data_IF_863835527701
#
_entry.id   IF_863835527701
#
_cell.length_a   1.000
_cell.length_b   1.000
_cell.length_c   1.000
_cell.angle_alpha   90.00
_cell.angle_beta   90.00
_cell.angle_gamma   90.00
#
_symmetry.space_group_name_H-M   'P 1'
#
loop_
_entity.id
_entity.type
_entity.pdbx_description
1 polymer ?
#
# COMPACT_ATOMS: atom_id res chain seq x y z
N UNK A 1 8.85 2.71 -25.54
CA UNK A 1 8.95 1.08 -24.89
C UNK A 1 8.19 0.97 -23.60
N UNK A 2 8.03 0.09 -22.99
CA UNK A 2 7.35 0.10 -21.16
C UNK A 2 8.52 -0.39 -20.97
N UNK A 3 8.60 -0.22 -19.48
CA UNK A 3 9.42 0.07 -18.82
C UNK A 3 9.17 -1.20 -17.43
N UNK A 4 9.36 -2.07 -17.15
CA UNK A 4 9.46 -3.53 -16.44
C UNK A 4 10.45 -3.52 -15.18
N UNK A 5 9.77 -3.56 -14.24
CA UNK A 5 10.46 -3.68 -12.96
C UNK A 5 10.51 -4.99 -12.43
N UNK A 6 11.06 -5.77 -11.90
CA UNK A 6 11.35 -6.99 -11.24
C UNK A 6 12.04 -6.38 -9.54
N UNK A 7 11.42 -7.12 -8.40
CA UNK A 7 11.35 -6.66 -7.19
C UNK A 7 11.55 -7.88 -6.55
N UNK A 8 12.67 -8.10 -5.49
CA UNK A 8 12.43 -9.52 -5.10
C UNK A 8 13.63 -9.28 -3.77
N UNK A 9 13.42 -10.27 -3.10
CA UNK A 9 14.44 -10.57 -1.80
C UNK A 9 15.60 -11.80 -2.31
N UNK A 10 16.69 -11.03 -1.96
CA UNK A 10 18.21 -12.26 -2.17
C UNK A 10 18.67 -12.21 -0.80
N UNK A 11 19.61 -13.14 -0.07
CA UNK A 11 20.94 -12.79 0.35
C UNK A 11 20.96 -11.39 0.71
N UNK A 12 21.45 -10.22 -0.38
CA UNK A 12 21.73 -8.95 0.13
C UNK A 12 20.44 -7.97 0.44
N UNK A 13 19.20 -8.36 0.48
CA UNK A 13 18.47 -7.61 0.47
C UNK A 13 17.11 -7.62 -0.22
N UNK A 14 16.64 -6.55 -0.61
CA UNK A 14 15.54 -6.02 -1.49
C UNK A 14 16.46 -5.58 -2.98
N UNK A 15 16.62 -6.61 -3.88
CA UNK A 15 16.78 -6.06 -5.18
C UNK A 15 15.52 -5.50 -6.09
N UNK A 16 16.15 -4.69 -7.48
CA UNK A 16 15.93 -4.37 -7.94
C UNK A 16 16.40 -4.19 -9.49
N UNK A 17 15.49 -4.70 -9.78
CA UNK A 17 16.16 -5.20 -11.66
C UNK A 17 14.83 -4.79 -12.69
N UNK A 18 15.93 -3.65 -13.51
CA UNK A 18 14.86 -3.26 -14.61
C UNK A 18 15.10 -3.10 -16.32
N UNK A 19 14.17 -3.51 -17.16
CA UNK A 19 14.08 -3.98 -18.41
C UNK A 19 13.49 -3.32 -19.28
N UNK A 20 13.65 -3.11 -20.51
CA UNK A 20 13.07 -2.39 -21.03
C UNK A 20 12.52 -2.87 -22.26
N UNK A 21 10.91 -3.11 -22.62
CA UNK A 21 10.43 -3.58 -23.71
C UNK A 21 10.58 -3.36 -24.85
N UNK A 22 11.01 -4.61 -25.78
CA UNK A 22 11.74 -4.29 -27.27
C UNK A 22 10.22 -3.57 -28.04
N UNK A 23 10.26 -3.95 -29.32
CA UNK A 23 9.40 -3.00 -30.06
C UNK A 23 8.20 -3.82 -30.45
N UNK A 24 8.35 -5.31 -29.80
CA UNK A 24 7.06 -6.37 -29.68
C UNK A 24 6.57 -6.50 -28.43
N UNK A 25 6.93 -5.79 -27.58
CA UNK A 25 7.04 -5.86 -26.04
C UNK A 25 7.76 -6.78 -25.24
N UNK A 26 8.22 -8.01 -26.21
CA UNK A 26 8.94 -8.65 -25.11
C UNK A 26 10.31 -8.06 -24.67
N UNK A 27 10.30 -8.36 -22.97
CA UNK A 27 11.26 -8.36 -22.27
C UNK A 27 12.22 -9.02 -21.47
N UNK A 28 13.03 -9.11 -20.60
CA UNK A 28 13.89 -10.38 -19.80
C UNK A 28 14.05 -9.65 -18.84
N UNK A 29 14.31 -10.34 -17.66
CA UNK A 29 15.20 -10.16 -16.49
C UNK A 29 15.52 -11.14 -15.69
N UNK A 30 16.59 -10.69 -14.80
CA UNK A 30 17.63 -11.66 -14.95
C UNK A 30 17.63 -11.33 -12.87
N UNK A 31 17.48 -12.30 -12.54
CA UNK A 31 17.82 -12.30 -10.80
C UNK A 31 18.64 -13.42 -10.52
N UNK A 32 19.02 -13.38 -8.79
CA UNK A 32 19.87 -14.12 -8.52
C UNK A 32 19.76 -14.13 -7.03
N UNK A 33 18.90 -15.58 -6.74
CA UNK A 33 18.03 -16.28 -5.51
C UNK A 33 18.70 -17.69 -5.22
N UNK A 34 19.60 -18.05 -4.39
CA UNK A 34 20.02 -19.31 -4.04
C UNK A 34 18.96 -20.07 -3.76
N UNK A 35 17.58 -19.51 -3.03
CA UNK A 35 16.88 -20.09 -1.95
C UNK A 35 15.53 -19.60 -2.70
N UNK A 36 14.06 -20.34 -3.06
CA UNK A 36 13.17 -19.96 -3.14
C UNK A 36 12.92 -18.28 -2.42
N UNK A 37 12.28 -17.69 -3.48
CA UNK A 37 12.07 -15.99 -2.64
C UNK A 37 11.06 -15.61 -3.84
N UNK A 38 10.18 -14.53 -3.35
CA UNK A 38 8.97 -13.93 -3.35
C UNK A 38 9.40 -12.29 -4.93
N UNK A 39 9.08 -12.88 -5.71
CA UNK A 39 9.46 -11.67 -6.80
C UNK A 39 7.79 -11.03 -7.07
N UNK A 40 8.03 -9.32 -7.63
CA UNK A 40 6.58 -8.81 -7.61
C UNK A 40 7.46 -8.12 -9.37
N UNK A 41 6.67 -8.69 -10.48
CA UNK A 41 7.23 -7.83 -11.79
C UNK A 41 6.33 -6.91 -11.72
N UNK A 42 6.57 -5.80 -11.70
CA UNK A 42 5.36 -4.52 -12.23
C UNK A 42 6.29 -3.63 -13.65
N UNK A 43 5.11 -2.72 -13.82
CA UNK A 43 4.98 -1.61 -14.59
C UNK A 43 5.35 -0.55 -14.17
N UNK A 44 6.09 0.71 -15.34
CA UNK A 44 6.60 1.65 -14.61
C UNK A 44 5.45 2.51 -14.23
N UNK A 45 4.04 2.45 -14.50
CA UNK A 45 2.78 2.72 -14.13
C UNK A 45 2.63 2.16 -12.29
N UNK A 46 3.25 1.35 -11.93
CA UNK A 46 2.86 0.85 -10.54
C UNK A 46 1.91 -0.43 -10.81
N UNK A 47 1.45 -0.89 -11.86
CA UNK A 47 0.39 -1.76 -12.00
C UNK A 47 1.38 -3.00 -12.25
N UNK A 48 0.92 -4.14 -11.33
CA UNK A 48 1.50 -5.60 -10.82
C UNK A 48 1.18 -6.01 -11.96
N UNK A 49 2.27 -6.79 -12.80
CA UNK A 49 2.17 -7.86 -14.25
C UNK A 49 1.82 -9.07 -13.40
N UNK A 50 2.83 -9.85 -12.86
CA UNK A 50 3.13 -10.82 -11.88
C UNK A 50 3.24 -10.97 -10.62
N UNK A 51 2.75 -11.32 -9.51
CA UNK A 51 3.35 -11.94 -8.41
C UNK A 51 4.06 -13.27 -8.51
N UNK A 52 5.32 -14.04 -8.03
CA UNK A 52 6.33 -14.59 -8.75
C UNK A 52 6.95 -15.77 -7.27
N UNK A 53 7.14 -16.70 -7.68
CA UNK A 53 8.43 -17.68 -6.64
C UNK A 53 9.17 -18.12 -7.63
N UNK A 54 10.23 -17.55 -7.19
CA UNK A 54 11.61 -17.91 -8.16
C UNK A 54 12.74 -17.92 -7.29
N UNK A 55 13.39 -18.79 -7.89
CA UNK A 55 14.99 -19.41 -7.75
C UNK A 55 15.80 -19.66 -8.58
N UNK A 56 17.34 -19.48 -8.54
CA UNK A 56 18.38 -19.66 -9.37
C UNK A 56 17.91 -21.02 -10.06
N UNK A 57 18.09 -20.99 -11.45
CA UNK A 57 17.90 -22.16 -12.39
C UNK A 57 16.17 -21.99 -12.72
N UNK A 58 15.33 -21.47 -12.57
CA UNK A 58 13.95 -21.04 -13.64
C UNK A 58 13.88 -20.39 -14.17
N UNK A 59 13.47 -20.72 -15.34
CA UNK A 59 13.14 -19.93 -16.70
C UNK A 59 11.17 -19.64 -16.34
N UNK A 60 11.71 -18.86 -16.26
CA UNK A 60 9.55 -17.94 -15.76
C UNK A 60 9.15 -17.45 -17.21
N UNK A 61 8.10 -17.51 -17.48
CA UNK A 61 7.73 -16.94 -18.94
C UNK A 61 6.45 -16.45 -18.35
N UNK A 62 6.00 -15.25 -19.06
CA UNK A 62 5.04 -14.09 -18.82
C UNK A 62 4.48 -13.84 -19.95
N UNK A 63 3.20 -14.24 -20.03
CA UNK A 63 2.53 -13.97 -21.34
C UNK A 63 0.97 -13.35 -21.05
N UNK A 64 0.63 -12.71 -22.02
CA UNK A 64 -0.76 -11.98 -21.74
C UNK A 64 -0.40 -9.98 -22.53
N UNK A 65 -1.73 -9.70 -22.35
CA UNK A 65 -2.20 -8.25 -22.87
C UNK A 65 -2.08 -7.48 -21.50
N UNK A 66 -1.74 -6.53 -21.54
CA UNK A 66 -1.53 -5.04 -20.87
C UNK A 66 -2.93 -4.33 -20.00
N UNK A 67 -4.24 -4.90 -20.90
CA UNK A 67 -5.21 -4.55 -21.26
C UNK A 67 -6.09 -5.14 -19.75
N UNK A 68 -5.38 -6.42 -19.65
CA UNK A 68 -6.27 -7.41 -18.97
C UNK A 68 -5.00 -8.53 -18.37
N UNK A 69 -4.66 -7.49 -17.05
CA UNK A 69 -3.59 -8.13 -16.38
C UNK A 69 -3.82 -9.31 -15.28
N UNK A 70 -5.29 -9.78 -15.46
CA UNK A 70 -5.86 -11.18 -14.74
C UNK A 70 -5.36 -12.55 -15.44
N UNK A 71 -5.28 -12.56 -16.77
CA UNK A 71 -5.11 -13.31 -17.88
C UNK A 71 -3.93 -13.27 -18.00
N UNK A 72 -2.91 -13.05 -17.26
CA UNK A 72 -1.30 -13.23 -17.68
C UNK A 72 -0.64 -14.45 -17.07
N UNK A 73 -0.84 -15.46 -18.54
CA UNK A 73 -0.54 -17.23 -17.89
C UNK A 73 1.23 -16.64 -17.66
N UNK A 74 1.54 -17.51 -16.63
CA UNK A 74 3.02 -17.79 -16.04
C UNK A 74 2.99 -19.02 -15.99
N UNK A 75 4.71 -19.72 -16.59
CA UNK A 75 4.49 -20.90 -16.85
C UNK A 75 6.19 -20.96 -16.48
N UNK A 76 6.85 -22.10 -15.82
CA UNK A 76 8.60 -22.40 -16.01
C UNK A 76 8.52 -22.71 -14.01
N UNK A 77 7.31 -22.02 -13.42
CA UNK A 77 7.82 -22.39 -12.19
C UNK A 77 6.03 -22.65 -11.12
N UNK A 78 5.95 -23.72 -10.85
CA UNK A 78 4.53 -24.80 -10.35
C UNK A 78 3.95 -23.37 -9.45
N UNK A 79 4.50 -23.11 -8.12
CA UNK A 79 4.23 -22.03 -7.11
C UNK A 79 3.59 -20.52 -7.93
N UNK A 80 4.17 -20.35 -8.95
CA UNK A 80 3.92 -18.85 -9.74
C UNK A 80 2.78 -19.07 -10.31
N UNK A 81 2.64 -20.65 -10.87
CA UNK A 81 1.41 -20.59 -11.93
C UNK A 81 0.18 -21.11 -10.71
N UNK A 82 -0.04 -21.44 -9.77
CA UNK A 82 -0.64 -21.45 -8.68
C UNK A 82 -1.27 -20.31 -8.24
N UNK A 83 -0.21 -19.54 -8.15
CA UNK A 83 -0.38 -18.10 -8.22
C UNK A 83 -1.46 -16.89 -9.05
N UNK A 84 -1.07 -17.29 -10.32
CA UNK A 84 -1.31 -16.58 -11.73
C UNK A 84 -3.30 -17.37 -11.68
N UNK A 85 -3.37 -18.91 -11.49
CA UNK A 85 -4.58 -19.13 -11.65
C UNK A 85 -5.57 -18.68 -10.52
N UNK A 86 -5.26 -18.85 -9.13
CA UNK A 86 -5.70 -18.29 -8.13
C UNK A 86 -6.14 -16.85 -8.24
N UNK A 87 -5.19 -15.83 -8.89
CA UNK A 87 -5.63 -14.51 -9.44
C UNK A 87 -6.85 -14.60 -10.31
N UNK A 88 -6.90 -15.28 -10.96
CA UNK A 88 -7.98 -15.70 -12.11
C UNK A 88 -9.08 -15.66 -11.50
N UNK A 89 -8.55 -16.71 -10.63
CA UNK A 89 -10.11 -17.73 -9.97
C UNK A 89 -10.80 -16.22 -9.29
N UNK A 90 -10.08 -15.77 -8.65
CA UNK A 90 -11.02 -14.97 -7.45
C UNK A 90 -10.58 -13.21 -8.39
N UNK A 91 -10.72 -13.49 -9.85
CA UNK A 91 -10.93 -11.98 -10.28
C UNK A 91 -11.62 -10.91 -9.39
N UNK A 92 -12.78 -10.92 -9.61
CA UNK A 92 -14.00 -10.33 -8.96
C UNK A 92 -14.09 -10.32 -7.72
N UNK A 93 -13.24 -11.21 -6.74
CA UNK A 93 -13.34 -10.47 -5.45
C UNK A 93 -12.18 -9.76 -5.34
N UNK A 94 -10.98 -9.67 -6.07
CA UNK A 94 -9.95 -8.90 -6.09
C UNK A 94 -10.84 -7.40 -6.39
N UNK A 95 -11.52 -7.64 -7.54
CA UNK A 95 -11.49 -6.33 -8.16
C UNK A 95 -12.99 -5.42 -7.52
N UNK A 96 -13.40 -6.28 -6.29
CA UNK A 96 -14.56 -5.78 -5.18
C UNK A 96 -13.80 -4.75 -4.05
N UNK A 97 -12.60 -4.92 -4.27
CA UNK A 97 -12.04 -4.60 -3.17
C UNK A 97 -12.38 -4.74 -1.48
N UNK A 98 -13.42 -5.53 -1.72
CA UNK A 98 -13.53 -5.65 -0.16
C UNK A 98 -12.75 -6.66 0.66
N UNK A 99 -12.09 -6.09 1.82
CA UNK A 99 -11.52 -6.36 2.14
C UNK A 99 -11.74 -8.11 2.84
N UNK A 100 -12.89 -8.16 3.77
CA UNK A 100 -13.17 -9.31 4.35
C UNK A 100 -13.72 -10.54 3.24
N UNK A 101 -14.04 -10.24 2.06
CA UNK A 101 -14.49 -11.18 0.78
C UNK A 101 -12.68 -11.59 0.18
N UNK A 102 -11.82 -10.73 -0.06
CA UNK A 102 -10.35 -10.86 -0.58
C UNK A 102 -9.84 -12.13 0.70
N UNK A 103 -9.82 -11.49 1.63
CA UNK A 103 -8.92 -12.46 3.06
C UNK A 103 -9.76 -13.76 3.48
N UNK A 104 -11.00 -13.65 3.23
CA UNK A 104 -11.31 -15.12 3.39
C UNK A 104 -11.18 -16.36 1.86
N UNK A 105 -11.15 -15.45 0.72
CA UNK A 105 -10.50 -16.45 -0.63
C UNK A 105 -9.04 -16.41 -0.20
N UNK A 106 -8.25 -15.46 0.74
CA UNK A 106 -7.11 -16.21 0.66
C UNK A 106 -6.68 -17.19 1.86
N UNK A 107 -7.51 -16.73 2.82
CA UNK A 107 -7.78 -17.79 3.78
C UNK A 107 -7.60 -19.28 3.48
N UNK A 108 -8.86 -19.40 2.51
CA UNK A 108 -9.05 -20.89 1.91
C UNK A 108 -7.88 -21.62 1.34
N UNK A 109 -7.28 -20.32 0.54
CA UNK A 109 -6.03 -21.12 0.18
C UNK A 109 -5.13 -21.53 0.60
N UNK A 110 -5.11 -20.61 1.22
CA UNK A 110 -3.91 -20.86 2.22
C UNK A 110 -4.20 -22.52 3.37
N UNK A 111 -5.39 -22.34 3.89
CA UNK A 111 -5.68 -23.82 4.95
C UNK A 111 -5.69 -25.30 3.86
N UNK A 112 -6.01 -24.88 2.32
CA UNK A 112 -5.83 -25.92 1.61
C UNK A 112 -4.37 -26.62 0.74
N UNK A 113 -3.14 -25.20 1.16
CA UNK A 113 -2.23 -25.10 0.51
C UNK A 113 -0.71 -25.00 1.40
N UNK A 114 -1.07 -25.58 2.16
CA UNK A 114 -0.12 -25.17 3.55
C UNK A 114 1.53 -25.26 3.24
N UNK A 115 1.43 -26.92 2.46
CA UNK A 115 3.00 -27.31 2.27
C UNK A 115 3.51 -26.78 1.00
N UNK A 116 2.72 -25.48 0.44
CA UNK A 116 2.78 -24.39 -1.12
C UNK A 116 3.52 -23.33 -0.88
N UNK A 117 4.41 -23.11 -1.13
CA UNK A 117 5.14 -21.45 -1.10
C UNK A 117 4.39 -20.46 -1.56
N UNK A 118 3.42 -21.02 -2.35
CA UNK A 118 2.61 -19.83 -3.10
C UNK A 118 1.57 -19.18 -2.40
N UNK A 119 1.21 -19.92 -0.93
CA UNK A 119 0.27 -19.43 0.41
C UNK A 119 0.91 -18.33 0.58
N UNK A 120 2.65 -18.47 1.06
CA UNK A 120 3.33 -17.54 1.40
C UNK A 120 3.09 -16.26 0.39
N UNK A 121 3.48 -16.04 -0.84
CA UNK A 121 3.14 -15.11 -1.58
C UNK A 121 1.91 -14.49 -1.72
N UNK A 122 0.75 -15.15 -1.38
CA UNK A 122 -0.80 -15.00 -2.07
C UNK A 122 -1.05 -14.17 -0.42
N UNK A 123 -0.47 -14.37 0.84
CA UNK A 123 -0.32 -14.00 1.58
C UNK A 123 -0.88 -12.52 1.78
N UNK A 124 1.30 -12.42 1.15
CA UNK A 124 2.15 -11.14 1.18
C UNK A 124 1.63 -10.42 0.06
N UNK A 125 0.85 -10.76 -1.21
CA UNK A 125 0.63 -9.83 -2.28
C UNK A 125 -0.88 -9.13 -2.12
N UNK A 126 -1.66 -10.01 -1.17
CA UNK A 126 -3.05 -10.08 -1.28
C UNK A 126 -3.93 -9.56 -0.33
N UNK A 127 -3.32 -10.04 1.29
CA UNK A 127 -4.32 -10.25 1.99
C UNK A 127 -4.29 -8.66 2.97
N UNK A 128 -5.39 -8.53 2.85
CA UNK A 128 -5.62 -6.66 3.32
C UNK A 128 -5.83 -7.02 5.06
N UNK A 129 -4.21 -6.41 5.25
CA UNK A 129 -3.81 -6.32 6.82
C UNK A 129 -4.69 -5.28 7.33
N UNK A 130 -5.01 -4.44 7.02
CA UNK A 130 -5.31 -3.18 8.08
C UNK A 130 -6.53 -3.85 8.81
N UNK A 131 -7.05 -3.87 9.84
CA UNK A 131 -8.24 -4.38 10.61
C UNK A 131 -7.93 -6.15 10.91
N UNK A 132 -6.87 -6.73 9.93
CA UNK A 132 -6.98 -8.39 10.12
C UNK A 132 -5.28 -8.44 10.61
N UNK A 133 -4.88 -7.68 11.30
CA UNK A 133 -3.73 -7.90 11.60
C UNK A 133 -3.10 -8.99 12.13
N UNK A 134 -4.42 -9.54 13.19
CA UNK A 134 -3.78 -10.69 13.83
C UNK A 134 -3.78 -12.17 12.88
N UNK A 135 -5.24 -12.18 11.92
CA UNK A 135 -5.32 -12.88 11.44
C UNK A 135 -4.81 -13.29 10.48
N UNK A 136 -3.61 -11.94 9.85
CA UNK A 136 -2.84 -12.06 8.70
C UNK A 136 -1.37 -13.17 9.45
N UNK A 137 -1.48 -12.67 10.77
CA UNK A 137 0.10 -13.44 11.40
C UNK A 137 0.01 -14.86 11.61
N UNK A 138 -1.64 -14.66 11.92
CA UNK A 138 -2.13 -16.13 12.06
C UNK A 138 -2.04 -17.52 10.64
N UNK A 139 -2.31 -16.65 9.77
CA UNK A 139 -1.99 -17.67 8.79
C UNK A 139 -0.91 -17.63 7.77
N UNK A 140 -0.38 -16.61 8.40
CA UNK A 140 1.47 -16.92 8.04
C UNK A 140 2.10 -17.88 8.76
N UNK A 141 1.67 -17.94 10.36
CA UNK A 141 1.79 -19.21 11.25
C UNK A 141 1.31 -20.77 10.69
N UNK A 142 0.07 -20.93 10.00
CA UNK A 142 -0.19 -22.24 9.55
C UNK A 142 0.69 -22.64 8.00
N UNK A 143 1.26 -21.97 7.80
CA UNK A 143 2.04 -22.64 6.17
C UNK A 143 2.89 -22.92 7.18
N UNK A 144 3.60 -24.16 6.30
CA UNK A 144 5.16 -24.81 6.70
C UNK A 144 5.83 -24.09 7.01
N UNK A 145 7.07 -24.52 7.76
CA UNK A 145 8.25 -23.25 8.00
C UNK A 145 8.81 -22.83 6.45
N UNK A 146 9.13 -24.83 5.88
CA UNK A 146 9.89 -24.43 4.65
C UNK A 146 9.87 -23.55 2.93
N UNK A 147 8.14 -23.65 3.73
CA UNK A 147 6.98 -22.67 2.46
C UNK A 147 7.13 -21.54 2.90
N UNK A 148 8.18 -20.64 4.02
CA UNK A 148 8.08 -19.51 4.58
C UNK A 148 9.81 -18.86 4.50
N UNK A 149 9.87 -17.63 3.01
CA UNK A 149 11.03 -17.57 3.01
C UNK A 149 11.34 -16.42 4.20
N UNK A 150 12.24 -16.41 5.18
CA UNK A 150 12.99 -15.64 6.49
C UNK A 150 13.09 -14.40 6.21
N UNK A 151 13.42 -13.33 5.10
CA UNK A 151 13.61 -12.12 5.09
C UNK A 151 12.36 -11.96 4.29
N UNK A 152 11.22 -12.21 3.58
CA UNK A 152 9.69 -12.42 3.14
C UNK A 152 8.95 -12.42 4.43
N UNK A 153 8.52 -13.41 5.28
CA UNK A 153 8.27 -13.19 6.34
C UNK A 153 8.44 -12.73 7.68
N UNK A 154 9.98 -12.11 7.88
CA UNK A 154 10.27 -10.69 8.67
C UNK A 154 9.79 -9.37 8.38
N UNK A 155 9.74 -9.13 6.70
CA UNK A 155 9.50 -8.23 6.38
C UNK A 155 7.98 -7.79 7.00
N UNK A 156 7.34 -9.05 6.22
CA UNK A 156 5.99 -8.70 6.39
C UNK A 156 5.49 -8.33 7.64
N UNK A 157 5.55 -9.66 8.99
CA UNK A 157 5.64 -9.23 10.34
C UNK A 157 6.23 -7.94 10.89
N UNK A 158 7.45 -7.42 10.21
CA UNK A 158 7.50 -5.84 10.09
C UNK A 158 6.52 -5.02 10.23
N UNK A 159 5.97 -4.79 9.40
CA UNK A 159 4.63 -4.35 8.94
C UNK A 159 3.68 -4.13 9.85
N UNK A 160 3.29 -5.65 9.82
CA UNK A 160 2.23 -6.15 11.15
C UNK A 160 2.24 -5.27 12.72
N UNK A 161 3.49 -5.91 13.08
CA UNK A 161 3.58 -4.99 14.24
C UNK A 161 3.84 -3.36 13.94
N UNK A 162 4.18 -2.58 13.03
CA UNK A 162 3.66 -1.37 12.54
C UNK A 162 2.43 -1.31 12.44
N UNK A 163 1.64 -1.87 12.38
CA UNK A 163 0.01 -1.31 12.00
C UNK A 163 -0.29 -1.43 13.37
N UNK A 164 -0.16 -2.88 14.00
CA UNK A 164 -0.58 -2.81 15.83
C UNK A 164 -0.10 -2.02 16.58
N UNK A 165 1.00 -1.14 16.34
CA UNK A 165 1.84 -0.44 17.13
C UNK A 165 0.92 0.98 16.91
N UNK A 166 0.61 1.27 15.63
CA UNK A 166 0.04 2.49 15.47
C UNK A 166 -1.22 2.51 15.95
N UNK A 167 -2.38 0.97 15.91
CA UNK A 167 -3.51 1.60 16.84
C UNK A 167 -3.17 1.27 17.72
N UNK A 168 -2.46 1.00 19.33
CA UNK A 168 -2.08 1.54 20.35
C UNK A 168 -1.50 2.57 20.72
N UNK A 169 -1.18 3.55 19.28
CA UNK A 169 -0.84 4.66 19.70
C UNK A 169 -2.30 5.64 20.38
N UNK A 170 -2.43 5.71 21.58
CA UNK A 170 -3.77 6.27 22.42
C UNK A 170 -4.18 7.59 21.80
N UNK A 171 -3.11 8.17 22.04
CA UNK A 171 -3.25 9.37 20.42
C UNK A 171 -2.31 10.09 19.63
N UNK A 172 -3.19 11.43 18.55
CA UNK A 172 -2.03 11.54 18.12
C UNK A 172 -1.20 13.11 18.87
N UNK A 173 -0.33 13.29 18.68
CA UNK A 173 0.20 14.41 19.29
C UNK A 173 0.39 15.89 18.43
N UNK A 174 0.61 16.82 18.97
CA UNK A 174 0.93 18.17 18.09
C UNK A 174 1.96 17.85 17.11
N UNK A 175 1.91 18.55 15.86
CA UNK A 175 3.08 18.22 14.93
C UNK A 175 3.19 19.73 14.77
N UNK A 176 4.71 20.14 13.60
CA UNK A 176 4.94 21.23 13.11
C UNK A 176 5.52 20.24 11.60
N UNK A 177 5.03 20.76 10.61
CA UNK A 177 5.34 21.10 9.18
C UNK A 177 5.38 21.84 8.86
N UNK A 178 5.85 21.53 7.09
CA UNK A 178 5.82 23.15 6.06
C UNK A 178 4.91 22.88 5.37
N UNK A 179 4.41 24.38 5.14
CA UNK A 179 3.62 24.64 3.63
C UNK A 179 4.17 24.39 2.88
N UNK A 180 3.70 24.50 1.39
CA UNK A 180 4.23 24.76 0.08
C UNK A 180 5.10 26.24 0.13
N UNK A 181 4.90 26.90 0.81
CA UNK A 181 5.17 28.66 0.78
C UNK A 181 6.38 28.43 1.78
N UNK A 182 7.09 27.25 2.26
CA UNK A 182 7.69 27.00 3.91
C UNK A 182 7.76 27.80 4.76
N UNK A 183 6.18 27.98 5.09
CA UNK A 183 6.07 28.41 6.09
C UNK A 183 5.37 27.33 7.36
N UNK A 184 5.89 27.85 8.08
CA UNK A 184 5.58 26.45 9.31
C UNK A 184 3.88 26.27 9.94
N UNK A 185 3.29 25.56 9.73
CA UNK A 185 2.42 24.94 9.83
C UNK A 185 2.44 24.08 11.39
N UNK A 186 1.15 24.23 12.19
CA UNK A 186 1.25 23.98 13.43
C UNK A 186 -0.04 22.85 13.60
N UNK A 187 0.08 21.56 13.17
CA UNK A 187 -0.95 20.79 13.78
C UNK A 187 -1.42 20.29 15.40
N UNK A 188 -2.26 20.78 15.82
CA UNK A 188 -2.95 20.71 17.21
C UNK A 188 -4.47 20.09 17.07
N UNK A 189 -4.19 18.77 17.27
CA UNK A 189 -5.25 18.01 17.60
C UNK A 189 -6.79 18.86 18.24
N UNK A 190 -6.96 19.73 18.95
CA UNK A 190 -7.62 20.50 20.00
C UNK A 190 -8.25 22.12 19.08
N UNK A 191 -7.62 21.93 18.17
CA UNK A 191 -7.90 23.13 17.02
C UNK A 191 -9.59 22.58 16.36
N UNK A 192 -9.33 21.76 16.11
CA UNK A 192 -10.73 21.23 15.26
C UNK A 192 -11.58 20.63 15.92
N UNK A 193 -12.65 20.03 15.67
CA UNK A 193 -13.81 19.11 16.35
C UNK A 193 -13.14 17.48 16.08
N UNK A 194 -12.89 17.57 14.92
CA UNK A 194 -12.35 16.36 13.82
C UNK A 194 -11.40 17.02 12.69
N UNK A 195 -10.11 16.39 12.90
CA UNK A 195 -9.51 16.37 11.75
C UNK A 195 -8.95 15.18 10.68
N UNK A 196 -9.07 15.24 9.42
CA UNK A 196 -8.81 14.33 8.90
C UNK A 196 -7.18 14.35 8.09
N UNK A 197 -6.23 13.36 8.66
CA UNK A 197 -4.93 13.57 8.18
C UNK A 197 -4.94 12.58 6.87
N UNK A 198 -4.45 12.94 6.22
CA UNK A 198 -4.96 12.74 4.78
C UNK A 198 -3.40 12.38 4.01
N UNK A 199 -3.02 11.34 3.71
CA UNK A 199 -1.47 10.65 3.37
C UNK A 199 -1.59 10.20 1.85
N UNK A 200 -1.26 11.05 0.77
CA UNK A 200 -1.96 11.15 -0.65
C UNK A 200 -0.40 11.38 -1.30
N UNK A 201 -0.27 10.52 -2.01
CA UNK A 201 0.58 9.80 -3.15
C UNK A 201 1.19 11.31 -4.18
N UNK A 202 1.76 11.41 -4.56
CA UNK A 202 1.99 11.97 -5.35
C UNK A 202 1.59 12.37 -7.29
N UNK A 203 1.80 10.43 -7.00
CA UNK A 203 1.49 10.19 -8.51
C UNK A 203 0.10 10.63 -9.37
N UNK A 204 -0.22 11.80 -10.19
CA UNK A 204 -1.40 11.54 -10.40
C UNK A 204 -2.50 11.39 -10.69
N UNK A 205 -2.41 10.17 -11.01
CA UNK A 205 -3.86 9.03 -11.11
C UNK A 205 -4.19 8.94 -10.27
N UNK A 206 -3.58 8.91 -9.20
CA UNK A 206 -3.94 8.97 -7.67
C UNK A 206 -4.58 10.07 -7.01
N UNK A 207 -4.06 11.42 -7.30
CA UNK A 207 -4.38 12.65 -6.82
C UNK A 207 -5.81 13.18 -7.87
N UNK A 208 -5.68 12.45 -8.71
CA UNK A 208 -7.03 12.76 -9.26
C UNK A 208 -8.48 12.26 -9.23
N UNK A 209 -8.13 10.80 -8.12
CA UNK A 209 -9.12 10.14 -7.88
C UNK A 209 -9.42 10.73 -6.41
N UNK A 210 -8.76 11.07 -5.32
CA UNK A 210 -8.54 11.31 -3.75
C UNK A 210 -8.91 12.79 -3.54
N UNK A 211 -8.30 14.20 -4.52
CA UNK A 211 -8.54 15.27 -4.17
C UNK A 211 -9.40 15.54 -4.12
N UNK A 212 -10.45 15.61 -5.98
CA UNK A 212 -11.71 16.14 -5.39
C UNK A 212 -12.85 15.06 -4.49
N UNK A 213 -12.54 14.01 -3.56
CA UNK A 213 -13.50 13.48 -2.64
C UNK A 213 -13.22 14.47 -1.13
N UNK A 214 -11.82 14.71 -1.05
CA UNK A 214 -11.65 15.75 0.06
C UNK A 214 -11.77 17.17 -0.33
N UNK A 215 -12.06 17.52 -1.27
CA UNK A 215 -12.39 19.23 -1.75
C UNK A 215 -14.13 18.86 -1.32
N UNK A 216 -14.32 17.54 -2.01
CA UNK A 216 -16.48 17.54 -1.15
C UNK A 216 -16.61 17.41 0.16
N UNK A 217 -15.40 16.68 0.55
CA UNK A 217 -15.56 16.42 1.98
C UNK A 217 -15.45 18.01 2.82
N UNK A 218 -14.26 18.17 2.83
CA UNK A 218 -13.71 19.87 2.92
C UNK A 218 -15.29 20.65 3.01
N UNK A 219 -15.90 21.15 1.64
CA UNK A 219 -17.00 21.92 1.42
C UNK A 219 -18.17 21.54 2.23
N UNK A 220 -18.38 20.34 2.26
CA UNK A 220 -19.87 19.74 3.03
C UNK A 220 -19.82 20.29 4.17
N UNK A 221 -18.65 20.58 5.24
CA UNK A 221 -18.27 20.97 6.50
C UNK A 221 -17.51 21.93 6.73
N UNK A 222 -17.57 23.03 5.63
CA UNK A 222 -17.39 24.18 6.01
C UNK A 222 -17.67 24.89 7.16
N UNK A 223 -18.64 24.97 7.77
CA UNK A 223 -19.16 25.75 8.79
C UNK A 223 -18.83 25.06 9.70
N UNK A 224 -18.20 23.97 10.05
CA UNK A 224 -18.19 23.18 11.11
C UNK A 224 -16.44 23.48 11.32
N UNK A 225 -15.98 23.18 13.07
CA UNK A 225 -14.84 22.67 13.33
C UNK A 225 -14.15 21.52 12.92
N UNK A 226 -14.26 21.44 11.52
CA UNK A 226 -13.13 20.35 11.05
C UNK A 226 -12.12 20.87 9.77
N UNK A 227 -10.71 20.33 9.45
CA UNK A 227 -9.81 20.44 8.99
C UNK A 227 -9.28 19.18 8.04
N UNK A 228 -8.79 19.05 7.24
CA UNK A 228 -7.91 18.43 6.78
C UNK A 228 -6.60 18.51 6.34
N UNK A 229 -5.52 17.96 6.68
CA UNK A 229 -3.97 18.20 6.74
C UNK A 229 -3.56 17.20 5.85
N UNK A 230 -3.37 17.46 5.05
CA UNK A 230 -2.36 16.54 3.76
C UNK A 230 -0.98 16.24 3.90
N UNK A 231 -0.73 14.88 4.02
CA UNK A 231 0.84 14.61 3.97
C UNK A 231 1.18 14.22 2.81
N UNK A 232 2.02 14.55 2.15
CA UNK A 232 3.00 14.16 0.99
C UNK A 232 4.12 12.79 1.68
N UNK A 233 4.11 11.75 0.60
CA UNK A 233 4.95 10.74 0.71
C UNK A 233 6.58 11.07 -0.21
N UNK A 234 6.95 12.37 -0.56
CA UNK A 234 7.75 13.06 -1.41
C UNK A 234 8.87 13.20 0.00
N UNK A 235 10.23 12.73 -0.42
CA UNK A 235 11.45 13.23 0.11
C UNK A 235 11.87 14.29 -0.83
N UNK A 236 11.29 14.96 -2.15
CA UNK A 236 12.06 16.55 -2.36
C UNK A 236 10.45 16.75 -2.59
N UNK A 237 10.90 18.44 -1.66
CA UNK A 237 9.80 19.26 -1.76
C UNK A 237 9.43 20.04 -2.74
N UNK A 238 10.61 20.74 -3.87
CA UNK A 238 10.51 21.15 -4.62
C UNK A 238 9.31 20.09 -5.65
N UNK A 239 9.51 18.56 -6.16
CA UNK A 239 8.85 17.77 -6.42
C UNK A 239 7.42 17.23 -6.14
N UNK A 240 7.55 17.60 -4.80
CA UNK A 240 6.09 17.91 -3.65
C UNK A 240 5.25 19.04 -4.56
N UNK A 241 6.12 20.26 -3.95
CA UNK A 241 5.13 21.58 -4.55
C UNK A 241 4.55 21.65 -6.27
N UNK A 242 5.17 20.79 -6.82
CA UNK A 242 4.98 21.17 -8.61
C UNK A 242 3.74 19.71 -8.55
N UNK A 243 3.49 18.75 -7.97
CA UNK A 243 2.84 17.95 -7.59
C UNK A 243 1.30 18.21 -7.28
N UNK A 244 1.65 19.30 -6.42
CA UNK A 244 0.11 19.74 -5.81
C UNK A 244 -0.38 21.32 -6.35
N UNK A 245 0.38 21.74 -7.44
CA UNK A 245 -0.09 23.18 -8.01
C UNK A 245 -1.39 22.93 -9.01
N UNK A 246 -1.83 21.74 -9.54
CA UNK A 246 -2.82 21.78 -9.93
C UNK A 246 -4.59 21.80 -9.21
N UNK A 247 -4.29 21.57 -7.89
CA UNK A 247 -5.72 20.73 -6.85
C UNK A 247 -6.36 21.26 -6.09
N UNK A 248 -5.88 23.10 -6.61
CA UNK A 248 -6.58 24.01 -5.95
C UNK A 248 -7.45 23.79 -4.56
N UNK A 249 -6.48 23.26 -3.65
CA UNK A 249 -6.95 22.68 -2.40
C UNK A 249 -6.71 23.90 -1.21
N UNK A 250 -8.93 24.04 -0.89
CA UNK A 250 -8.62 24.81 0.28
C UNK A 250 -8.50 24.46 1.91
N UNK A 251 -7.58 23.00 1.90
CA UNK A 251 -7.24 23.00 3.03
C UNK A 251 -4.82 22.75 3.20
N UNK A 252 -4.70 22.32 4.11
CA UNK A 252 -3.96 22.32 4.84
C UNK A 252 -2.47 21.13 3.88
N UNK A 253 -1.98 21.37 2.77
CA UNK A 253 -1.17 20.55 2.28
C UNK A 253 0.35 20.92 2.73
N UNK A 254 0.87 19.59 3.33
CA UNK A 254 2.03 20.08 4.07
C UNK A 254 3.06 18.40 4.20
N UNK A 255 4.03 19.37 4.22
CA UNK A 255 5.61 18.61 4.01
C UNK A 255 6.25 18.43 5.18
N UNK A 256 7.15 17.13 5.30
CA UNK A 256 8.31 17.25 6.54
C UNK A 256 9.33 16.49 5.96
N UNK A 257 10.63 17.39 6.42
CA UNK A 257 11.75 16.73 6.40
C UNK A 257 11.75 15.04 6.38
N UNK A 258 12.19 14.24 5.45
CA UNK A 258 12.08 13.07 5.49
C UNK A 258 10.84 11.94 5.28
N UNK A 259 9.96 13.35 4.66
CA UNK A 259 8.34 12.79 4.54
C UNK A 259 8.06 11.75 5.56
N UNK A 260 7.11 10.36 5.29
CA UNK A 260 6.76 9.36 6.44
C UNK A 260 7.45 8.65 7.19
N UNK A 261 8.88 9.04 6.94
CA UNK A 261 10.22 8.58 7.76
C UNK A 261 10.34 9.96 8.97
N UNK A 262 10.05 10.90 8.96
CA UNK A 262 10.22 12.35 9.06
C UNK A 262 9.45 12.28 10.71
N UNK A 263 10.33 12.18 12.18
CA UNK A 263 10.36 12.01 13.73
C UNK A 263 8.82 12.39 13.89
N UNK A 264 8.36 13.43 13.19
CA UNK A 264 7.02 13.93 13.47
C UNK A 264 5.84 13.01 13.02
N UNK A 265 5.89 12.48 12.06
CA UNK A 265 4.81 11.43 11.17
C UNK A 265 5.36 9.69 11.21
N UNK A 266 6.41 9.67 11.60
CA UNK A 266 6.75 8.49 11.70
C UNK A 266 5.99 7.59 13.00
N UNK A 267 5.60 8.48 14.23
CA UNK A 267 4.76 8.08 15.00
C UNK A 267 3.50 7.92 14.64
N UNK A 268 3.14 8.43 13.55
CA UNK A 268 1.69 8.25 12.69
C UNK A 268 1.78 6.73 12.40
N UNK A 269 2.81 5.63 12.09
CA UNK A 269 2.81 4.50 11.65
C UNK A 269 2.01 4.21 10.43
N UNK A 270 2.41 5.07 9.37
CA UNK A 270 1.68 5.20 8.12
C UNK A 270 2.56 3.96 7.34
N UNK A 271 1.54 2.60 6.95
CA UNK A 271 1.86 1.59 6.63
C UNK A 271 2.02 1.63 4.99
N UNK A 272 1.85 2.77 4.29
CA UNK A 272 1.70 2.91 2.85
C UNK A 272 0.66 3.42 2.09
N UNK A 273 0.76 4.74 1.40
CA UNK A 273 -0.24 5.73 0.82
C UNK A 273 -0.58 4.99 -0.72
N UNK A 274 -2.68 5.53 -0.53
CA UNK A 274 -2.60 6.39 -0.29
C UNK A 274 -3.16 6.04 2.05
N UNK A 275 -3.16 6.83 2.49
CA UNK A 275 -3.65 6.55 3.84
C UNK A 275 -4.15 7.23 4.29
N UNK A 276 -5.45 7.67 5.47
CA UNK A 276 -6.41 8.12 6.09
C UNK A 276 -6.69 7.67 7.51
N UNK A 277 -6.33 8.90 8.51
CA UNK A 277 -6.52 8.87 9.57
C UNK A 277 -7.35 9.75 10.51
N UNK A 278 -8.46 9.33 10.86
CA UNK A 278 -9.39 10.48 11.31
C UNK A 278 -9.50 10.81 12.91
N UNK A 279 -9.28 11.89 13.50
CA UNK A 279 -8.79 12.06 14.54
C UNK A 279 -10.06 12.91 15.19
N UNK A 280 -10.38 12.87 17.15
CA UNK A 280 -11.00 14.00 17.62
C UNK A 280 -10.24 14.61 17.85
N UNK A 281 -10.94 15.88 19.08
CA UNK A 281 -9.80 17.12 19.64
C UNK A 281 -9.17 16.59 20.83
N UNK A 282 -9.29 15.32 21.08
CA UNK A 282 -8.48 15.06 21.93
C UNK A 282 -7.53 14.08 21.34
N UNK A 283 -7.36 14.26 20.05
CA UNK A 283 -6.31 13.24 19.19
C UNK A 283 -6.41 12.02 19.21
N UNK A 284 -7.49 11.28 19.80
CA UNK A 284 -7.98 9.90 20.20
C UNK A 284 -8.05 9.95 18.34
N UNK A 285 -7.83 8.44 17.62
CA UNK A 285 -7.64 7.79 16.48
C UNK A 285 -9.33 7.44 15.85
N UNK A 286 -10.05 7.55 15.54
CA UNK A 286 -11.40 7.50 15.48
C UNK A 286 -11.23 6.15 14.29
N UNK A 287 -10.20 6.24 13.17
CA UNK A 287 -10.28 5.13 12.15
C UNK A 287 -9.13 5.14 11.69
N UNK A 288 -8.25 4.59 10.91
CA UNK A 288 -7.08 4.17 10.35
C UNK A 288 -7.47 3.64 9.12
N UNK A 289 -7.36 3.55 7.55
CA UNK A 289 -8.04 3.39 6.18
C UNK A 289 -7.16 3.44 5.22
N UNK A 290 -7.01 2.55 4.61
CA UNK A 290 -6.31 3.20 2.96
C UNK A 290 -7.72 3.90 2.15
N UNK A 291 -9.39 3.71 2.46
CA UNK A 291 -10.34 4.12 1.79
C UNK A 291 -10.69 4.94 2.33
N UNK A 292 -10.74 6.34 1.42
CA UNK A 292 -11.36 7.48 1.58
C UNK A 292 -12.77 7.75 1.95
N UNK A 293 -12.98 6.67 1.22
CA UNK A 293 -14.58 6.59 1.28
C UNK A 293 -15.10 6.21 3.06
N UNK A 294 -14.55 4.91 3.37
CA UNK A 294 -14.00 4.70 4.64
C UNK A 294 -14.02 6.04 5.80
N UNK A 295 -13.13 6.67 5.48
CA UNK A 295 -12.86 7.76 6.38
C UNK A 295 -13.60 8.73 6.49
N UNK A 296 -14.51 9.25 5.51
CA UNK A 296 -15.14 10.13 5.24
C UNK A 296 -16.47 9.90 5.74
N UNK A 297 -16.75 8.41 6.13
CA UNK A 297 -18.03 7.49 6.61
C UNK A 297 -18.03 7.92 8.07
N UNK A 298 -16.62 7.92 8.60
CA UNK A 298 -16.43 8.66 9.67
C UNK A 298 -16.41 9.64 10.23
N UNK A 299 -15.81 10.49 9.49
CA UNK A 299 -16.19 12.05 9.56
C UNK A 299 -17.41 12.67 9.62
N UNK A 300 -18.60 12.10 8.61
CA UNK A 300 -20.06 12.01 8.49
C UNK A 300 -20.91 11.91 9.60
N UNK A 301 -19.97 10.83 10.39
CA UNK A 301 -21.05 10.49 11.80
C UNK A 301 -20.31 11.26 12.66
N UNK A 302 -19.37 11.81 12.92
CA UNK A 302 -18.65 12.74 14.03
C UNK A 302 -19.16 13.65 13.87
N UNK A 303 -19.40 14.51 12.89
CA UNK A 303 -20.19 15.56 12.52
C UNK A 303 -21.66 16.35 12.49
N UNK A 304 -22.23 14.92 12.38
CA UNK A 304 -23.73 14.81 12.47
C UNK A 304 -24.26 15.30 14.28
#
# INVERSE_FOLDING_TARGET
>A
AQTVTMIYYSAGGLQRVTAHGDGTGAFELHGDSKTPTLAVVELSDGRVLANLVAKNGNNITLTGELDNLMDIKVKGSGPSSDIAEWQKENAEVLASGNAGAINQAVKQFVENNKGNIASTAIVVAYFRTAGYEILADSLMTIIDNDMRPGSVVQNFRSVLATQLSAKTLATIKPMILFTATDSTFYYVPSAQKISLLAFVPELRSCRDSIVPQLAALKLKYANKRFDIVEFTSSLDSLQWRNSIKPDSASWHQTWAPGSVSAPAVRNLAVPRVPYFIVADSAGNQLVRTHSISVASAVVNNALK
#
